data_IF_015273276272
#
_entry.id   IF_015273276272
#
_cell.length_a   1.000
_cell.length_b   1.000
_cell.length_c   1.000
_cell.angle_alpha   90.00
_cell.angle_beta   90.00
_cell.angle_gamma   90.00
#
_symmetry.space_group_name_H-M   'P 1'
#
loop_
_entity.id
_entity.type
_entity.pdbx_description
1 polymer ?
#
# COMPACT_ATOMS: atom_id res chain seq x y z
N UNK A 1 -9.98 -8.81 -16.73
CA UNK A 1 -9.47 -7.77 -17.49
C UNK A 1 -7.66 -7.57 -16.24
N UNK A 2 -6.73 -7.11 -16.90
CA UNK A 2 -5.35 -7.18 -16.48
C UNK A 2 -5.38 -6.54 -15.37
N UNK A 3 -5.94 -5.15 -15.01
CA UNK A 3 -6.14 -4.15 -13.78
C UNK A 3 -5.79 -5.08 -12.98
N UNK A 4 -7.52 -5.84 -12.68
CA UNK A 4 -7.17 -6.47 -11.44
C UNK A 4 -6.30 -7.21 -10.62
N UNK A 5 -5.24 -7.81 -11.66
CA UNK A 5 -4.04 -8.91 -11.59
C UNK A 5 -3.31 -8.15 -11.64
N UNK A 6 -3.16 -6.72 -11.80
CA UNK A 6 -1.89 -5.92 -11.23
C UNK A 6 -1.86 -5.75 -9.76
N UNK A 7 -2.86 -5.59 -9.03
CA UNK A 7 -3.14 -5.50 -7.79
C UNK A 7 -2.17 -6.33 -6.87
N UNK A 8 -1.75 -7.33 -7.46
CA UNK A 8 -1.03 -8.52 -6.51
C UNK A 8 0.53 -7.68 -6.65
N UNK A 9 0.46 -7.38 -8.12
CA UNK A 9 2.46 -7.31 -8.00
C UNK A 9 2.68 -5.54 -7.21
N UNK A 10 1.49 -4.93 -7.36
CA UNK A 10 1.49 -3.80 -7.08
C UNK A 10 1.77 -3.73 -5.46
N UNK A 11 0.69 -4.41 -4.75
CA UNK A 11 0.75 -4.80 -3.31
C UNK A 11 2.04 -5.50 -2.43
N UNK A 12 2.96 -6.61 -3.46
CA UNK A 12 4.05 -6.93 -3.00
C UNK A 12 5.11 -5.64 -2.93
N UNK A 13 5.10 -5.04 -4.15
CA UNK A 13 6.18 -3.96 -4.21
C UNK A 13 5.95 -3.13 -2.93
N UNK A 14 4.54 -2.98 -2.81
CA UNK A 14 4.70 -1.85 -1.36
C UNK A 14 4.94 -2.31 0.29
N UNK A 15 4.72 -3.60 -0.28
CA UNK A 15 5.00 -4.48 0.88
C UNK A 15 6.40 -4.63 1.40
N UNK A 16 7.08 -4.83 0.45
CA UNK A 16 8.36 -5.44 0.31
C UNK A 16 9.43 -4.13 0.83
N UNK A 17 9.01 -3.27 -0.09
CA UNK A 17 9.91 -1.94 0.38
C UNK A 17 9.64 -1.02 1.60
N UNK A 18 8.71 -1.15 2.61
CA UNK A 18 8.17 -0.67 3.67
C UNK A 18 8.65 0.79 3.96
N UNK A 19 8.97 1.35 3.10
CA UNK A 19 9.28 3.25 2.89
C UNK A 19 8.37 3.51 1.42
N UNK A 20 7.90 4.77 0.99
CA UNK A 20 7.52 5.00 0.20
C UNK A 20 8.30 4.78 -1.39
N UNK A 21 7.61 4.01 -2.41
CA UNK A 21 7.90 4.08 -3.70
C UNK A 21 7.08 5.10 -4.54
N UNK A 22 8.21 5.47 -5.68
CA UNK A 22 8.21 6.37 -6.33
C UNK A 22 6.87 6.32 -7.20
N UNK A 23 6.02 7.11 -7.75
CA UNK A 23 5.30 6.86 -8.99
C UNK A 23 6.31 6.63 -10.39
N UNK A 24 7.41 6.94 -10.58
CA UNK A 24 8.30 6.19 -11.53
C UNK A 24 9.02 5.17 -11.38
N UNK A 25 9.13 4.75 -10.36
CA UNK A 25 9.28 3.41 -10.06
C UNK A 25 8.09 2.53 -10.39
N UNK A 26 6.87 2.56 -10.09
CA UNK A 26 5.82 1.55 -10.31
C UNK A 26 5.50 1.83 -11.62
N UNK A 27 5.39 2.79 -12.26
CA UNK A 27 5.37 2.54 -13.65
C UNK A 27 6.49 1.89 -14.32
N UNK A 28 7.72 2.11 -13.90
CA UNK A 28 8.57 1.68 -14.72
C UNK A 28 8.58 0.23 -14.80
N UNK A 29 8.53 -0.16 -13.06
CA UNK A 29 8.30 -2.08 -12.69
C UNK A 29 7.20 -2.59 -13.59
N UNK A 30 6.21 -2.00 -13.45
CA UNK A 30 4.43 -2.10 -13.78
C UNK A 30 4.44 -1.93 -15.10
N UNK A 31 5.42 -1.46 -15.86
CA UNK A 31 5.19 -1.12 -17.41
C UNK A 31 3.97 -0.76 -17.61
N UNK A 32 3.08 0.54 -16.72
CA UNK A 32 2.23 1.17 -17.03
C UNK A 32 2.20 2.86 -17.40
N UNK A 33 1.65 2.98 -17.76
CA UNK A 33 1.38 4.46 -17.79
C UNK A 33 0.55 5.47 -16.88
N UNK A 34 0.99 6.80 -16.87
CA UNK A 34 0.83 7.25 -15.64
C UNK A 34 -0.93 7.09 -15.23
N UNK A 35 -1.68 7.15 -16.60
CA UNK A 35 -3.25 7.17 -16.28
C UNK A 35 -3.75 6.10 -15.92
N UNK A 36 -2.91 5.02 -16.37
CA UNK A 36 -3.21 3.31 -15.64
C UNK A 36 -2.55 3.18 -14.65
N UNK A 37 -2.08 3.57 -14.04
CA UNK A 37 -1.63 3.47 -12.90
C UNK A 37 -1.76 4.14 -11.48
N UNK A 38 -2.57 5.45 -11.79
CA UNK A 38 -3.57 6.31 -10.91
C UNK A 38 -4.47 5.35 -10.68
N UNK A 39 -5.36 4.86 -12.13
CA UNK A 39 -6.25 3.73 -12.23
C UNK A 39 -6.18 2.59 -11.15
N UNK A 40 -4.84 1.56 -11.34
CA UNK A 40 -4.35 0.95 -10.59
C UNK A 40 -4.56 1.20 -9.00
N UNK A 41 -3.55 2.27 -8.78
CA UNK A 41 -3.66 3.04 -7.19
C UNK A 41 -5.50 3.12 -6.64
N UNK A 42 -6.19 3.63 -7.77
CA UNK A 42 -7.23 3.75 -6.61
C UNK A 42 -8.40 2.70 -6.68
N UNK A 43 -8.41 1.54 -7.56
CA UNK A 43 -8.44 0.63 -7.34
C UNK A 43 -7.89 -0.49 -6.21
N UNK A 44 -7.06 -0.69 -6.27
CA UNK A 44 -6.23 -1.15 -4.79
C UNK A 44 -6.38 -0.50 -4.01
N UNK A 45 -6.67 0.67 -3.58
CA UNK A 45 -7.33 1.26 -2.31
C UNK A 45 -8.56 1.59 -2.23
N UNK A 46 -9.36 1.03 -3.21
CA UNK A 46 -10.98 0.27 -2.51
C UNK A 46 -11.10 -0.85 -2.20
N UNK A 47 -9.99 -1.74 -2.80
CA UNK A 47 -10.65 -2.99 -3.02
C UNK A 47 -9.82 -3.45 -1.42
N UNK A 48 -8.57 -2.24 -0.55
CA UNK A 48 -8.37 -2.44 0.61
C UNK A 48 -9.36 -2.38 1.71
N UNK A 49 -10.28 -1.26 1.15
CA UNK A 49 -10.98 -0.80 1.84
C UNK A 49 -12.38 -1.42 2.11
N UNK A 50 -12.94 -2.60 0.51
CA UNK A 50 -13.88 -2.82 0.64
C UNK A 50 -13.93 -4.36 1.83
N UNK A 51 -12.20 -5.12 1.67
CA UNK A 51 -12.35 -6.21 2.30
C UNK A 51 -11.94 -6.29 3.77
N UNK A 52 -12.06 -4.65 4.63
CA UNK A 52 -11.76 -4.51 6.02
C UNK A 52 -10.32 -4.61 6.04
N UNK A 53 -9.65 -4.63 5.56
CA UNK A 53 -7.89 -4.48 5.65
C UNK A 53 -7.37 -3.54 6.97
N UNK A 54 -6.53 -3.63 7.45
CA UNK A 54 -6.10 -3.18 8.79
C UNK A 54 -4.80 -2.09 7.77
N UNK A 55 -4.61 -2.14 6.63
CA UNK A 55 -3.78 -1.27 5.84
C UNK A 55 -4.29 -0.48 5.01
N UNK A 56 -3.86 0.84 4.46
CA UNK A 56 -4.22 1.45 3.58
C UNK A 56 -3.17 1.75 2.59
N UNK A 57 -3.51 2.56 1.71
CA UNK A 57 -3.23 2.66 0.80
C UNK A 57 -2.66 4.48 1.14
N UNK A 58 -1.24 4.87 1.08
CA UNK A 58 -0.68 6.52 1.48
C UNK A 58 -0.16 7.00 0.78
N UNK A 59 -0.41 7.93 -0.05
CA UNK A 59 0.05 8.76 -0.52
C UNK A 59 1.00 10.19 0.10
N UNK A 60 2.08 9.98 -0.31
CA UNK A 60 3.43 11.01 0.49
C UNK A 60 4.53 11.58 -0.38
N UNK A 61 4.66 12.39 0.08
CA UNK A 61 5.72 13.71 -0.98
C UNK A 61 6.32 12.63 -1.80
N UNK A 62 6.27 12.63 -3.25
CA UNK A 62 7.37 11.54 -3.58
C UNK A 62 7.18 10.41 -4.09
N UNK A 63 5.68 9.53 -3.36
CA UNK A 63 5.49 8.15 -3.57
C UNK A 63 4.17 7.66 -2.94
N UNK A 64 4.28 6.41 -2.53
CA UNK A 64 2.90 5.68 -2.10
C UNK A 64 3.42 4.38 -1.41
N UNK A 65 2.83 4.33 -0.47
CA UNK A 65 3.62 3.54 0.80
C UNK A 65 1.76 2.88 1.60
N UNK A 66 1.77 1.80 1.85
CA UNK A 66 1.48 0.90 2.98
C UNK A 66 2.08 1.15 4.02
N UNK A 67 0.36 1.87 5.19
CA UNK A 67 0.03 2.00 6.60
C UNK A 67 -0.73 1.28 7.20
N UNK A 68 -0.87 1.31 8.29
CA UNK A 68 -1.69 0.77 9.25
C UNK A 68 -2.79 1.80 9.07
N UNK A 69 -4.09 1.54 9.64
CA UNK A 69 -5.75 2.35 9.56
C UNK A 69 -5.82 2.95 10.64
N UNK A 70 -6.13 4.38 10.76
CA UNK A 70 -5.59 4.49 12.21
C UNK A 70 -6.49 3.83 13.20
N UNK A 71 -7.42 3.32 12.70
CA UNK A 71 -8.86 2.64 13.50
C UNK A 71 -7.76 1.09 14.42
N UNK A 72 -6.78 0.88 13.69
CA UNK A 72 -5.83 -0.19 14.29
C UNK A 72 -4.79 0.08 15.26
N UNK A 73 -4.38 1.38 15.25
CA UNK A 73 -3.36 2.33 15.93
C UNK A 73 -3.36 1.64 17.36
N UNK A 74 -4.44 1.65 17.92
CA UNK A 74 -4.52 1.34 19.48
C UNK A 74 -3.47 -0.36 19.71
N UNK A 75 -3.94 -1.25 18.49
CA UNK A 75 -3.60 -2.22 18.41
C UNK A 75 -1.82 -2.82 18.41
N UNK A 76 -1.76 -1.50 17.06
CA UNK A 76 -0.39 -1.70 16.87
C UNK A 76 0.91 -0.83 18.05
N UNK A 77 -0.30 0.01 18.89
CA UNK A 77 0.81 0.78 19.77
C UNK A 77 0.99 -0.74 21.02
N UNK A 78 0.19 -1.17 21.33
CA UNK A 78 0.43 -2.56 22.35
C UNK A 78 1.52 -3.25 21.93
N UNK A 79 1.36 -3.93 20.66
CA UNK A 79 2.50 -4.54 20.15
C UNK A 79 4.00 -3.73 20.63
N UNK A 80 4.05 -2.80 20.40
CA UNK A 80 5.31 -2.24 20.73
C UNK A 80 5.36 -2.21 22.26
N UNK A 81 4.58 -1.93 22.75
CA UNK A 81 4.90 -2.28 24.51
C UNK A 81 5.09 -3.78 24.74
N UNK A 82 4.15 -4.64 23.81
CA UNK A 82 4.50 -5.97 24.28
C UNK A 82 6.25 -6.52 24.28
N UNK A 83 6.71 -6.09 23.03
CA UNK A 83 7.92 -6.22 21.93
C UNK A 83 8.68 -5.90 23.21
N UNK A 84 8.56 -4.81 23.88
CA UNK A 84 10.00 -4.52 25.32
C UNK A 84 9.54 -4.79 26.47
N UNK A 85 8.70 -5.60 26.62
CA UNK A 85 8.76 -6.39 27.62
C UNK A 85 9.96 -7.41 27.32
N UNK A 86 10.75 -8.03 28.63
CA UNK A 86 11.22 -9.30 28.31
C UNK A 86 11.12 -10.35 29.32
#
# INVERSE_FOLDING_TARGET
MFMEEMQAPLEALLFVRGEPVTAMQLKEILQVDEESLDELLALYAKTLEERGSGLMLHRVAGGFQLVTRPECHAYVQKLAEVQDRK
#
